data_IF_745717450869
#
_entry.id   IF_745717450869
#
_cell.length_a   1.000
_cell.length_b   1.000
_cell.length_c   1.000
_cell.angle_alpha   90.00
_cell.angle_beta   90.00
_cell.angle_gamma   90.00
#
_symmetry.space_group_name_H-M   'P 1'
#
loop_
_entity.id
_entity.type
_entity.pdbx_description
1 polymer ?
#
# COMPACT_ATOMS: atom_id res chain seq x y z
N UNK A 1 -13.21 15.31 -11.36
CA UNK A 1 -12.83 13.90 -10.60
C UNK A 1 -13.35 13.95 -9.09
N UNK A 2 -14.06 13.22 -8.91
CA UNK A 2 -14.38 13.04 -7.52
C UNK A 2 -13.71 11.96 -7.22
N UNK A 3 -12.22 12.51 -5.76
CA UNK A 3 -11.40 11.44 -5.50
C UNK A 3 -12.21 11.31 -3.69
N UNK A 4 -12.66 10.13 -3.06
CA UNK A 4 -12.75 9.99 -1.95
C UNK A 4 -11.33 9.07 -1.42
N UNK A 5 -11.36 9.57 -0.11
CA UNK A 5 -9.56 8.99 0.79
C UNK A 5 -10.62 8.46 1.79
N UNK A 6 -10.42 6.88 2.41
CA UNK A 6 -11.34 6.71 3.14
C UNK A 6 -10.20 5.14 4.08
N UNK A 7 -10.83 5.27 4.92
CA UNK A 7 -10.04 3.41 5.69
C UNK A 7 -10.39 2.44 4.47
N UNK A 8 -9.19 1.73 4.72
CA UNK A 8 -8.91 0.64 3.48
C UNK A 8 -9.62 -0.76 4.47
N UNK A 9 -10.55 -1.50 3.62
CA UNK A 9 -10.76 -2.61 3.69
C UNK A 9 -10.68 -3.86 3.31
N UNK A 10 -10.90 -4.92 3.89
CA UNK A 10 -10.44 -6.13 3.30
C UNK A 10 -10.44 -6.44 2.11
N UNK A 11 -11.65 -6.07 1.55
CA UNK A 11 -12.35 -6.58 0.03
C UNK A 11 -11.02 -5.50 -1.03
N UNK A 12 -10.32 -4.18 -0.59
CA UNK A 12 -9.57 -3.76 -1.13
C UNK A 12 -8.18 -4.27 -1.70
N UNK A 13 -7.70 -5.32 -0.52
CA UNK A 13 -6.77 -6.21 -0.45
C UNK A 13 -6.34 -6.69 -1.99
N UNK A 14 -6.61 -7.07 -3.23
CA UNK A 14 -6.40 -7.63 -4.09
C UNK A 14 -5.98 -6.63 -5.32
N UNK A 15 -6.94 -5.43 -4.89
CA UNK A 15 -6.34 -4.03 -5.71
C UNK A 15 -5.47 -3.46 -5.21
N UNK A 16 -5.14 -2.95 -4.00
CA UNK A 16 -4.15 -2.57 -3.44
C UNK A 16 -2.66 -3.14 -3.51
N UNK A 17 -2.41 -4.94 -3.84
CA UNK A 17 -1.18 -5.85 -3.83
C UNK A 17 -1.38 -5.52 -5.44
N UNK A 18 -2.39 -5.21 -6.40
CA UNK A 18 -1.68 -4.40 -7.80
C UNK A 18 -1.67 -3.34 -8.15
N UNK A 19 -1.46 -2.09 -7.23
CA UNK A 19 -1.22 -1.05 -7.12
C UNK A 19 0.13 -1.24 -6.87
N UNK A 20 0.60 -1.66 -5.77
CA UNK A 20 2.41 -2.01 -5.18
C UNK A 20 2.79 -2.77 -5.70
N UNK A 21 2.22 -3.79 -6.69
CA UNK A 21 3.13 -4.79 -7.67
C UNK A 21 3.36 -3.97 -8.93
N UNK A 22 2.60 -2.84 -9.20
CA UNK A 22 2.91 -2.08 -10.14
C UNK A 22 4.16 -0.59 -9.78
N UNK A 23 3.76 -0.17 -8.83
CA UNK A 23 4.88 0.83 -7.95
C UNK A 23 6.19 -0.19 -7.95
N UNK A 24 6.14 -1.28 -7.43
CA UNK A 24 7.57 -2.70 -7.01
C UNK A 24 8.42 -2.09 -8.87
N UNK A 25 7.31 -2.55 -9.67
CA UNK A 25 8.30 -3.03 -10.92
C UNK A 25 8.81 -1.59 -11.59
N UNK A 26 8.22 -0.19 -10.82
CA UNK A 26 8.85 0.60 -11.43
C UNK A 26 10.48 1.19 -10.52
N UNK A 27 9.79 0.94 -9.74
CA UNK A 27 10.88 1.12 -8.71
C UNK A 27 12.72 0.10 -9.38
N UNK A 28 12.07 -1.07 -9.62
CA UNK A 28 13.04 -2.23 -10.18
C UNK A 28 13.74 -2.05 -11.50
N UNK A 29 12.92 -1.14 -12.06
CA UNK A 29 13.46 -0.65 -13.47
C UNK A 29 14.14 0.80 -13.31
N UNK A 30 13.47 1.38 -12.80
CA UNK A 30 14.14 2.43 -12.30
C UNK A 30 15.52 2.79 -11.56
N UNK A 31 15.67 2.07 -10.89
CA UNK A 31 16.93 1.73 -9.71
C UNK A 31 17.25 -0.06 -9.34
N UNK A 32 17.92 -0.64 -10.18
CA UNK A 32 17.45 -2.04 -10.51
C UNK A 32 18.82 -2.56 -9.25
N UNK A 33 19.52 -1.28 -9.37
CA UNK A 33 20.80 -1.40 -8.17
C UNK A 33 20.58 -1.27 -6.82
N UNK A 34 19.25 -0.83 -6.31
CA UNK A 34 18.70 -1.00 -5.27
C UNK A 34 17.50 -1.93 -4.87
N UNK A 35 16.80 -1.86 -6.09
CA UNK A 35 15.29 -3.05 -6.04
C UNK A 35 15.45 -4.14 -6.44
N UNK A 36 14.98 -5.06 -6.17
CA UNK A 36 14.53 -6.50 -6.67
C UNK A 36 13.30 -6.85 -7.22
N UNK A 37 12.87 -7.60 -8.24
CA UNK A 37 11.59 -7.95 -8.21
C UNK A 37 11.01 -8.84 -6.85
N UNK A 38 9.89 -8.36 -6.63
CA UNK A 38 9.30 -8.93 -5.27
C UNK A 38 7.86 -8.68 -5.66
N UNK A 39 6.55 -10.34 -5.56
CA UNK A 39 5.45 -9.88 -5.47
C UNK A 39 4.78 -10.38 -4.47
N UNK A 40 5.08 -10.02 -3.33
CA UNK A 40 4.59 -10.25 -2.19
C UNK A 40 5.46 -9.45 -1.34
N UNK A 41 4.71 -7.89 -1.57
CA UNK A 41 5.02 -7.05 -0.79
C UNK A 41 4.20 -6.85 0.38
N UNK A 42 3.27 -7.29 0.89
CA UNK A 42 2.65 -7.07 1.67
C UNK A 42 1.55 -8.62 1.72
N UNK A 43 1.24 -9.18 2.42
CA UNK A 43 0.76 -10.40 3.11
C UNK A 43 -0.92 -10.00 3.41
N UNK A 44 -1.78 -11.02 3.24
CA UNK A 44 -2.98 -10.71 3.83
C UNK A 44 -3.07 -10.53 5.45
N UNK A 45 -2.18 -10.87 6.04
CA UNK A 45 -2.13 -10.91 7.36
C UNK A 45 -1.35 -9.56 7.89
N UNK A 46 -0.75 -8.79 7.37
CA UNK A 46 0.08 -7.58 7.07
C UNK A 46 -1.12 -6.90 6.81
N UNK A 47 -1.98 -6.84 6.16
CA UNK A 47 -2.76 -5.79 5.39
C UNK A 47 -3.66 -5.92 6.58
N UNK A 48 -4.20 -7.03 6.84
CA UNK A 48 -5.48 -7.21 8.04
C UNK A 48 -4.92 -6.54 9.31
N UNK A 49 -3.83 -6.74 9.95
CA UNK A 49 -3.10 -5.79 11.10
C UNK A 49 -3.12 -4.47 10.49
N UNK A 50 -2.57 -3.88 9.60
CA UNK A 50 -2.56 -2.66 9.09
C UNK A 50 -4.00 -2.00 8.95
N UNK A 51 -4.76 -2.28 8.56
CA UNK A 51 -6.28 -2.03 8.52
C UNK A 51 -6.39 -1.73 9.84
N UNK A 52 -6.80 -2.95 10.85
CA UNK A 52 -6.90 -3.03 12.42
C UNK A 52 -6.43 -1.67 13.54
N UNK A 53 -4.73 -1.54 12.85
CA UNK A 53 -3.93 -0.59 13.13
C UNK A 53 -4.48 0.96 12.87
N UNK A 54 -5.46 0.91 11.83
CA UNK A 54 -6.06 2.48 11.06
C UNK A 54 -5.01 3.17 10.40
N UNK A 55 -3.92 2.33 9.73
CA UNK A 55 -2.46 2.74 8.88
C UNK A 55 -2.68 3.24 7.52
N UNK A 56 -3.83 2.11 6.88
CA UNK A 56 -4.14 1.94 5.36
C UNK A 56 -5.20 2.57 5.29
N UNK A 57 -4.70 3.72 4.04
CA UNK A 57 -6.31 4.32 3.53
C UNK A 57 -6.22 4.00 1.96
N UNK A 58 -7.28 4.04 1.28
CA UNK A 58 -8.00 3.63 -0.04
C UNK A 58 -7.86 5.29 -0.93
N UNK A 59 -7.54 5.30 -2.08
CA UNK A 59 -8.39 6.28 -2.71
C UNK A 59 -9.12 6.09 -3.87
N UNK A 60 -10.14 6.33 -3.83
CA UNK A 60 -11.17 5.51 -4.40
C UNK A 60 -12.24 6.66 -5.56
N UNK A 61 -11.97 6.83 -6.73
CA UNK A 61 -12.49 6.94 -7.99
C UNK A 61 -13.84 6.02 -8.36
N UNK A 62 -15.35 6.35 -8.96
CA UNK A 62 -15.66 5.22 -9.09
C UNK A 62 -16.05 4.39 -9.09
N UNK A 63 -16.09 3.51 -7.45
CA UNK A 63 -16.04 2.28 -6.38
C UNK A 63 -14.62 1.77 -7.06
N UNK A 64 -13.64 2.21 -7.41
CA UNK A 64 -12.49 1.71 -7.86
C UNK A 64 -11.29 2.23 -7.09
N UNK A 65 -10.79 1.13 -6.09
CA UNK A 65 -9.67 2.14 -5.83
C UNK A 65 -8.21 2.42 -6.57
N UNK A 66 -7.67 3.23 -6.32
CA UNK A 66 -6.98 4.20 -8.02
C UNK A 66 -5.57 4.50 -6.89
N UNK A 67 -5.47 4.11 -5.70
CA UNK A 67 -3.92 4.27 -4.91
C UNK A 67 -4.21 4.21 -3.29
N UNK A 68 -3.00 3.69 -3.09
CA UNK A 68 -3.53 3.15 -1.63
C UNK A 68 -1.87 3.96 -0.63
N UNK A 69 -2.46 4.56 0.61
CA UNK A 69 -1.25 5.56 1.41
C UNK A 69 -1.37 4.09 2.87
N UNK A 70 0.25 4.03 3.25
CA UNK A 70 0.39 3.39 4.34
C UNK A 70 0.83 4.55 5.35
N UNK A 71 0.34 4.64 6.86
CA UNK A 71 1.51 5.15 7.95
C UNK A 71 2.02 4.53 8.59
N UNK A 72 2.98 4.72 8.97
CA UNK A 72 4.15 4.04 9.97
C UNK A 72 4.49 4.82 10.78
N UNK A 73 4.30 4.43 12.68
CA UNK A 73 4.78 5.22 13.34
C UNK A 73 6.14 4.79 13.93
N UNK A 74 7.22 5.66 13.82
CA UNK A 74 8.32 4.67 14.49
C UNK A 74 8.81 5.76 15.44
N UNK A 75 8.68 5.10 16.79
CA UNK A 75 9.49 5.82 17.74
C UNK A 75 11.35 5.53 17.73
N UNK A 76 11.59 6.77 18.02
CA UNK A 76 12.83 7.55 17.91
C UNK A 76 13.61 7.76 19.10
N UNK A 77 14.48 6.75 19.96
CA UNK A 77 15.27 6.99 21.00
C UNK A 77 16.23 8.32 20.52
N UNK A 78 16.56 9.59 20.74
CA UNK A 78 17.78 9.77 20.72
C UNK A 78 18.84 9.56 22.16
N UNK A 79 19.82 8.89 21.55
CA UNK A 79 20.64 8.90 22.26
C UNK A 79 21.85 9.80 22.85
#
# INVERSE_FOLDING_TARGET
>A
MDIKVEEAFIDDYDMVVKIMNQVQQMHVEWRPDIYKPNKNLISIAEFKEAILSNTFYVAEIEEKVVGILGIRFIHVDYV
#
